data_IF_671280093560
#
_entry.id   IF_671280093560
#
_cell.length_a   1.000
_cell.length_b   1.000
_cell.length_c   1.000
_cell.angle_alpha   90.00
_cell.angle_beta   90.00
_cell.angle_gamma   90.00
#
_symmetry.space_group_name_H-M   'P 1'
#
loop_
_entity.id
_entity.type
_entity.pdbx_description
1 polymer ?
#
# COMPACT_ATOMS: atom_id res chain seq x y z
N UNK A 1 -0.60 -20.63 -3.65
CA UNK A 1 -1.51 -19.56 -3.68
C UNK A 1 -0.38 -18.24 -3.82
N UNK A 2 -0.87 -17.29 -4.95
CA UNK A 2 -0.49 -16.02 -5.34
C UNK A 2 -1.23 -15.30 -4.43
N UNK A 3 -0.57 -13.60 -4.00
CA UNK A 3 -1.28 -12.75 -4.19
C UNK A 3 -0.64 -11.39 -5.23
N UNK A 4 -1.86 -11.00 -5.90
CA UNK A 4 -1.93 -10.21 -6.22
C UNK A 4 -2.25 -8.98 -5.29
N UNK A 5 -1.09 -7.67 -5.65
CA UNK A 5 -1.18 -6.80 -4.32
C UNK A 5 -0.96 -5.33 -5.61
N UNK A 6 -2.14 -4.80 -5.89
CA UNK A 6 -1.85 -3.57 -6.69
C UNK A 6 -2.03 -2.13 -5.87
N UNK A 7 -1.96 -1.19 -6.13
CA UNK A 7 -2.22 0.43 -5.63
C UNK A 7 -2.02 1.73 -6.37
N UNK A 8 -2.83 2.77 -6.08
CA UNK A 8 -2.90 3.60 -6.52
C UNK A 8 -2.82 5.00 -5.65
N UNK A 9 -1.30 5.40 -5.86
CA UNK A 9 -0.76 6.43 -4.62
C UNK A 9 -1.40 7.68 -5.25
N UNK A 10 -2.33 8.54 -4.47
CA UNK A 10 -2.89 9.76 -4.58
C UNK A 10 -1.95 10.49 -3.75
N UNK A 11 -1.68 11.97 -3.84
CA UNK A 11 -1.16 12.80 -3.71
C UNK A 11 -1.52 12.99 -2.11
N UNK A 12 -0.54 14.39 -1.56
CA UNK A 12 -1.18 14.78 0.00
C UNK A 12 -2.81 15.21 0.10
N UNK A 13 -3.54 14.70 1.07
CA UNK A 13 -4.85 14.57 1.04
C UNK A 13 -4.75 16.52 0.88
N UNK A 14 -4.33 17.24 0.80
CA UNK A 14 -3.98 18.40 1.38
C UNK A 14 -4.55 19.33 0.04
N UNK A 15 -3.73 18.74 -0.94
CA UNK A 15 -3.55 18.78 -2.63
C UNK A 15 -4.72 18.30 -3.35
N UNK A 16 -5.95 18.54 -2.81
CA UNK A 16 -7.01 18.66 -3.85
C UNK A 16 -7.78 16.76 -4.18
N UNK A 17 -7.17 16.17 -3.69
CA UNK A 17 -7.39 14.67 -3.82
C UNK A 17 -7.14 13.98 -4.67
N UNK A 18 -7.22 14.45 -6.02
CA UNK A 18 -7.59 14.05 -6.92
C UNK A 18 -6.30 13.50 -8.22
N UNK A 19 -4.96 14.17 -7.91
CA UNK A 19 -4.04 13.67 -9.00
C UNK A 19 -3.49 12.27 -8.48
N UNK A 20 -3.88 11.32 -9.65
CA UNK A 20 -3.28 10.18 -9.61
C UNK A 20 -1.39 9.96 -9.71
N UNK A 21 -1.04 9.78 -8.52
CA UNK A 21 0.67 10.31 -8.76
C UNK A 21 1.17 8.82 -9.27
N UNK A 22 1.02 7.71 -8.93
CA UNK A 22 1.66 6.61 -9.63
C UNK A 22 0.44 5.11 -9.40
N UNK A 23 0.45 4.15 -10.06
CA UNK A 23 0.00 2.72 -9.76
C UNK A 23 1.17 2.46 -9.91
N UNK A 24 1.16 0.84 -9.23
CA UNK A 24 2.24 0.03 -8.85
C UNK A 24 1.40 -1.68 -8.73
N UNK A 25 2.04 -2.16 -9.28
CA UNK A 25 1.48 -3.74 -9.30
C UNK A 25 2.33 -4.62 -8.86
N UNK A 26 1.79 -5.71 -7.63
CA UNK A 26 2.99 -6.86 -7.13
C UNK A 26 2.51 -8.00 -7.33
N UNK A 27 3.24 -9.26 -8.20
CA UNK A 27 2.41 -10.26 -7.72
C UNK A 27 3.20 -11.01 -6.75
N UNK A 28 2.48 -11.61 -5.61
CA UNK A 28 3.86 -12.33 -4.52
C UNK A 28 2.79 -13.46 -3.85
N UNK A 29 4.23 -14.42 -2.97
CA UNK A 29 3.16 -15.41 -2.44
C UNK A 29 2.79 -15.26 -0.61
N UNK A 30 2.68 -16.03 0.09
CA UNK A 30 2.47 -15.37 1.54
C UNK A 30 3.85 -15.96 1.98
N UNK A 31 5.30 -16.01 1.27
CA UNK A 31 6.53 -15.92 1.99
C UNK A 31 7.35 -14.77 1.72
N UNK A 32 6.88 -13.99 0.43
CA UNK A 32 7.78 -13.13 0.09
C UNK A 32 6.67 -11.35 -0.66
N UNK A 33 6.12 -11.24 0.34
CA UNK A 33 5.09 -10.30 -0.11
C UNK A 33 5.82 -9.06 0.61
N UNK A 34 5.53 -7.64 0.46
CA UNK A 34 6.41 -6.58 0.77
C UNK A 34 5.56 -6.01 2.60
N UNK A 35 6.06 -5.90 3.05
CA UNK A 35 5.96 -5.29 4.65
C UNK A 35 5.59 -4.16 4.14
N UNK A 36 6.14 -2.65 3.34
CA UNK A 36 5.90 -1.47 3.21
C UNK A 36 5.92 -1.51 1.72
N UNK A 37 5.09 -0.80 1.43
CA UNK A 37 4.78 -0.09 0.01
C UNK A 37 6.00 0.99 0.18
N UNK A 38 6.53 1.55 -0.61
CA UNK A 38 7.18 3.06 -1.04
C UNK A 38 6.48 4.67 -0.99
N UNK A 39 6.61 4.91 -0.60
CA UNK A 39 6.08 6.61 -0.48
C UNK A 39 6.98 7.53 -1.91
N UNK A 40 6.09 8.09 -2.60
CA UNK A 40 6.64 8.51 -3.69
C UNK A 40 6.84 10.06 -3.40
N UNK A 41 6.74 10.71 -2.23
CA UNK A 41 6.65 11.96 -2.01
C UNK A 41 7.85 12.46 -1.64
N UNK A 42 8.61 13.29 -2.64
CA UNK A 42 10.27 13.38 -2.43
C UNK A 42 10.54 14.41 -0.83
N UNK A 43 9.57 14.85 -0.53
CA UNK A 43 9.30 15.28 0.65
C UNK A 43 9.68 14.36 2.44
N UNK A 44 9.15 12.86 1.97
CA UNK A 44 8.83 11.76 2.26
C UNK A 44 10.07 11.10 2.44
N UNK A 45 11.18 11.20 3.78
CA UNK A 45 12.49 10.34 3.35
C UNK A 45 12.06 8.95 4.38
N UNK A 46 12.03 7.77 3.61
CA UNK A 46 11.89 6.81 3.95
C UNK A 46 10.25 6.20 4.61
N UNK A 47 9.64 7.25 3.98
CA UNK A 47 8.05 6.56 4.01
C UNK A 47 7.48 5.76 3.35
N UNK A 48 6.35 5.02 3.80
CA UNK A 48 5.65 4.09 3.30
C UNK A 48 4.53 3.80 3.77
N UNK A 49 3.94 2.73 3.20
CA UNK A 49 2.38 2.49 3.52
C UNK A 49 2.50 0.66 4.28
N UNK A 50 2.09 0.49 5.55
CA UNK A 50 2.32 -0.83 6.05
C UNK A 50 1.29 -1.34 5.83
N UNK A 51 1.96 -2.11 4.62
CA UNK A 51 0.70 -3.15 3.75
C UNK A 51 0.29 -4.57 4.26
N UNK A 52 2.11 -4.80 4.80
CA UNK A 52 2.53 -6.60 5.12
C UNK A 52 1.41 -6.86 6.11
N UNK A 53 1.09 -5.76 7.25
CA UNK A 53 0.14 -6.55 8.33
C UNK A 53 -1.37 -6.81 7.56
N UNK A 54 -2.00 -5.88 6.37
CA UNK A 54 -3.10 -5.94 5.97
C UNK A 54 -3.10 -7.50 5.15
N UNK A 55 -1.92 -7.60 4.12
CA UNK A 55 -1.63 -9.24 3.82
C UNK A 55 -1.70 -9.95 4.52
N UNK A 56 -1.17 -10.25 5.49
CA UNK A 56 -1.22 -11.22 6.94
C UNK A 56 -2.82 -11.68 7.13
N UNK A 57 -3.12 -10.32 7.37
CA UNK A 57 -4.72 -10.45 8.30
C UNK A 57 -5.78 -10.73 7.13
N UNK A 58 -5.76 -10.68 6.00
CA UNK A 58 -6.00 -11.10 4.96
C UNK A 58 -6.16 -12.25 4.89
N UNK A 59 -4.89 -12.92 4.77
CA UNK A 59 -4.17 -14.58 4.96
C UNK A 59 -5.12 -15.39 6.05
N UNK A 60 -4.84 -14.73 7.09
CA UNK A 60 -5.68 -15.07 8.47
C UNK A 60 -6.93 -15.63 8.15
N UNK A 61 -7.50 -14.53 8.01
CA UNK A 61 -8.96 -14.53 7.76
C UNK A 61 -9.58 -15.17 6.81
N UNK A 62 -8.90 -15.90 6.39
CA UNK A 62 -9.62 -16.75 4.37
C UNK A 62 -10.14 -15.69 3.41
N UNK A 63 -10.07 -14.77 3.63
CA UNK A 63 -10.46 -13.86 2.61
C UNK A 63 -9.73 -13.76 1.35
N UNK A 64 -10.56 -13.61 0.06
CA UNK A 64 -10.15 -14.03 -1.42
C UNK A 64 -9.89 -12.47 -1.45
N UNK A 65 -10.26 -11.28 -1.37
CA UNK A 65 -9.68 -9.99 -1.16
C UNK A 65 -10.07 -8.94 -0.54
N UNK A 66 -9.49 -8.36 -0.67
CA UNK A 66 -9.55 -6.86 0.44
C UNK A 66 -9.34 -5.18 -0.79
N UNK A 67 -10.26 -4.35 -0.50
CA UNK A 67 -9.79 -3.08 -1.05
C UNK A 67 -9.80 -2.14 0.15
N UNK A 68 -8.48 -1.18 0.51
CA UNK A 68 -8.72 -0.13 1.24
C UNK A 68 -8.03 0.86 0.84
N UNK A 69 -7.73 2.09 1.69
CA UNK A 69 -7.04 2.85 1.72
C UNK A 69 -5.58 2.65 2.92
N UNK A 70 -4.78 3.27 2.56
CA UNK A 70 -2.92 3.56 3.57
C UNK A 70 -2.99 4.82 3.45
N UNK A 71 -2.73 5.68 4.59
CA UNK A 71 -2.07 6.85 4.57
C UNK A 71 -0.56 6.92 4.92
N UNK A 72 -0.23 7.42 4.86
CA UNK A 72 1.82 7.63 4.86
C UNK A 72 1.66 8.58 6.03
N UNK A 73 2.23 8.40 7.33
CA UNK A 73 2.15 9.04 8.45
C UNK A 73 4.21 9.65 9.03
N UNK A 74 4.48 9.41 8.16
CA UNK A 74 5.95 9.47 8.10
C UNK A 74 5.98 10.82 8.09
N UNK A 75 7.32 11.93 8.91
CA UNK A 75 7.49 12.77 8.88
C UNK A 75 8.13 13.57 7.79
N UNK A 76 7.68 14.87 7.48
CA UNK A 76 8.41 15.84 6.17
C UNK A 76 9.86 16.23 7.06
N UNK A 77 11.08 15.72 5.57
CA UNK A 77 12.03 16.28 6.12
C UNK A 77 12.27 17.57 6.31
N UNK A 78 11.73 18.77 5.28
CA UNK A 78 11.91 19.75 5.61
C UNK A 78 11.29 20.67 7.20
N UNK A 79 10.20 19.37 7.34
CA UNK A 79 9.43 20.37 9.03
C UNK A 79 8.96 18.62 9.00
N UNK A 80 9.36 18.21 10.43
CA UNK A 80 9.09 17.73 11.02
C UNK A 80 7.81 17.61 11.77
N UNK A 81 7.35 18.59 12.23
CA UNK A 81 6.09 19.16 12.75
C UNK A 81 5.09 18.43 11.56
N UNK A 82 5.25 18.52 10.70
CA UNK A 82 4.22 17.84 9.53
C UNK A 82 4.26 16.09 8.64
N UNK A 83 3.41 15.59 8.48
CA UNK A 83 2.99 14.21 8.06
C UNK A 83 3.43 14.53 6.74
N UNK A 84 3.19 13.56 5.83
CA UNK A 84 3.76 13.48 4.58
C UNK A 84 2.16 13.39 3.82
N UNK A 85 0.97 12.58 4.54
CA UNK A 85 -0.60 12.35 4.41
C UNK A 85 -0.82 11.99 2.73
N UNK A 86 0.29 11.31 2.43
CA UNK A 86 0.12 11.07 1.01
C UNK A 86 -0.95 9.73 1.10
N UNK A 87 -2.08 9.37 0.15
CA UNK A 87 -2.91 8.20 0.59
C UNK A 87 -2.37 7.25 -0.85
N UNK A 88 -2.66 6.31 -0.23
CA UNK A 88 -2.84 5.00 -1.45
C UNK A 88 -4.01 4.29 -0.96
N UNK A 89 -4.75 3.66 -2.21
CA UNK A 89 -5.84 2.73 -2.56
C UNK A 89 -5.06 1.59 -3.27
N UNK A 90 -6.00 0.87 -2.20
CA UNK A 90 -5.03 -0.52 -2.53
C UNK A 90 -6.15 -1.75 -2.67
N UNK A 91 -5.65 -2.36 -3.89
CA UNK A 91 -6.15 -4.07 -3.57
C UNK A 91 -5.60 -5.07 -2.87
N UNK A 92 -5.85 -6.06 -2.47
CA UNK A 92 -5.10 -7.15 -2.36
C UNK A 92 -6.04 -8.55 -2.87
N UNK A 93 -5.47 -9.16 -3.34
CA UNK A 93 -6.34 -10.32 -4.01
C UNK A 93 -5.33 -11.86 -3.60
N UNK A 94 -5.88 -12.72 -2.96
CA UNK A 94 -5.35 -13.96 -2.53
C UNK A 94 -6.10 -14.76 -3.06
N UNK A 95 -5.02 -15.58 -4.42
CA UNK A 95 -5.55 -16.74 -5.98
C UNK A 95 -5.33 -18.10 -5.16
N UNK A 96 -5.65 -19.10 -5.22
CA UNK A 96 -5.12 -20.29 -4.78
C UNK A 96 -5.49 -20.97 -6.11
N UNK A 97 -4.20 -21.41 -6.78
CA UNK A 97 -3.96 -22.25 -7.91
C UNK A 97 -4.79 -23.16 -7.79
N UNK A 98 -5.68 -23.28 -8.54
CA UNK A 98 -6.95 -24.20 -8.66
C UNK A 98 -6.13 -25.85 -9.15
N UNK A 99 -6.37 -26.42 -8.07
CA UNK A 99 -5.80 -27.84 -7.76
C UNK A 99 -6.70 -28.72 -9.14
N UNK A 100 -6.17 -29.44 -10.08
CA UNK A 100 -6.47 -29.97 -11.31
C UNK A 100 -6.99 -31.32 -10.96
#
# INVERSE_FOLDING_TARGET
MVINLEWQERGPLEDNGQRLWRKGRKVCTPSDYPEKLPCHNPQCECGGFEIGKRIAELLASKKFSEENSLICTNAIHEDRNKRCLHTIIYTITAVSPYRR
#
